data_IF_320848219784
#
_entry.id   IF_320848219784
#
_cell.length_a   1.000
_cell.length_b   1.000
_cell.length_c   1.000
_cell.angle_alpha   90.00
_cell.angle_beta   90.00
_cell.angle_gamma   90.00
#
_symmetry.space_group_name_H-M   'P 1'
#
loop_
_entity.id
_entity.type
_entity.pdbx_description
1 polymer ?
#
# COMPACT_ATOMS: atom_id res chain seq x y z
N UNK A 1 -52.03 24.21 47.61
CA UNK A 1 -52.59 23.34 46.62
C UNK A 1 -51.99 21.63 46.39
N UNK A 2 -50.81 22.05 45.62
CA UNK A 2 -49.94 21.00 44.86
C UNK A 2 -49.04 20.23 46.43
N UNK A 3 -48.32 21.65 47.10
CA UNK A 3 -47.90 21.33 48.49
C UNK A 3 -48.76 20.73 49.60
N UNK A 4 -50.16 21.00 49.55
CA UNK A 4 -50.88 20.69 50.60
C UNK A 4 -51.02 18.89 50.51
N UNK A 5 -50.97 18.59 48.85
CA UNK A 5 -51.82 17.27 48.87
C UNK A 5 -50.44 16.60 49.14
N UNK A 6 -49.12 16.80 49.52
CA UNK A 6 -48.21 15.92 49.95
C UNK A 6 -47.98 15.70 51.11
N UNK A 7 -48.64 16.57 52.21
CA UNK A 7 -48.71 16.42 52.88
C UNK A 7 -50.26 15.45 53.42
N UNK A 8 -50.94 15.05 52.48
CA UNK A 8 -51.81 13.83 52.94
C UNK A 8 -51.29 12.68 52.95
N UNK A 9 -51.88 11.57 53.34
CA UNK A 9 -52.22 10.31 54.07
C UNK A 9 -52.20 9.92 52.28
N UNK A 10 -51.37 8.92 52.27
CA UNK A 10 -51.66 7.91 50.89
C UNK A 10 -52.78 7.69 50.11
N UNK A 11 -54.30 7.71 50.87
CA UNK A 11 -55.28 7.28 50.39
C UNK A 11 -56.13 8.37 50.33
N UNK A 12 -55.71 9.38 50.66
CA UNK A 12 -56.32 10.89 50.51
C UNK A 12 -55.46 11.98 49.34
N UNK A 13 -54.24 11.58 49.54
CA UNK A 13 -53.65 11.85 48.20
C UNK A 13 -54.25 11.39 46.89
N UNK A 14 -54.15 12.92 46.04
CA UNK A 14 -54.64 13.00 44.75
C UNK A 14 -53.06 12.81 44.09
N UNK A 15 -53.49 11.61 42.79
CA UNK A 15 -51.87 11.43 41.91
C UNK A 15 -51.86 12.98 40.98
N UNK A 16 -50.38 13.04 40.59
CA UNK A 16 -50.06 14.52 40.27
C UNK A 16 -50.64 14.60 38.72
N UNK A 17 -50.96 13.29 37.70
CA UNK A 17 -51.95 13.30 37.20
C UNK A 17 -53.59 13.79 36.99
N UNK A 18 -53.95 13.97 38.23
CA UNK A 18 -55.42 14.53 38.42
C UNK A 18 -55.08 15.96 38.68
N UNK A 19 -53.78 16.25 39.37
CA UNK A 19 -53.79 17.81 39.64
C UNK A 19 -53.77 18.52 37.79
N UNK A 20 -52.99 18.04 37.17
CA UNK A 20 -52.74 18.17 35.58
C UNK A 20 -53.83 18.93 35.08
N UNK A 21 -54.25 20.14 34.63
CA UNK A 21 -55.44 20.28 34.21
C UNK A 21 -55.65 20.12 32.66
N UNK A 22 -54.36 20.73 32.28
CA UNK A 22 -53.92 20.30 30.65
C UNK A 22 -53.22 19.18 30.16
N UNK A 23 -53.80 17.90 30.15
CA UNK A 23 -53.20 16.79 30.07
C UNK A 23 -53.09 16.83 28.03
N UNK A 24 -53.68 17.13 27.35
CA UNK A 24 -54.22 17.61 25.93
C UNK A 24 -52.62 18.09 25.63
N UNK A 25 -52.20 19.45 25.85
CA UNK A 25 -51.17 20.37 25.50
C UNK A 25 -49.79 19.00 26.14
N UNK A 26 -49.92 18.35 27.22
CA UNK A 26 -48.79 17.40 27.55
C UNK A 26 -48.67 16.82 26.24
N UNK A 27 -50.01 15.95 26.02
CA UNK A 27 -49.82 15.32 25.15
C UNK A 27 -49.26 15.31 23.55
N UNK A 28 -49.85 16.60 23.27
CA UNK A 28 -49.02 16.97 22.38
C UNK A 28 -47.49 17.37 22.14
N UNK A 29 -47.12 18.01 23.03
CA UNK A 29 -45.21 17.96 23.35
C UNK A 29 -44.64 16.72 23.79
N UNK A 30 -45.33 15.68 24.33
CA UNK A 30 -44.70 14.18 23.80
C UNK A 30 -45.40 13.89 22.49
N UNK A 31 -46.14 13.96 21.68
CA UNK A 31 -45.78 13.27 20.40
C UNK A 31 -45.09 14.58 19.49
N UNK A 32 -45.57 15.68 19.46
CA UNK A 32 -44.00 16.14 18.91
C UNK A 32 -42.70 16.27 19.31
N UNK A 33 -41.96 16.15 20.69
CA UNK A 33 -40.82 15.46 21.06
C UNK A 33 -40.64 14.11 20.34
N UNK A 34 -41.71 12.92 20.48
CA UNK A 34 -41.17 11.71 19.99
C UNK A 34 -40.69 11.81 18.38
N UNK A 35 -42.21 12.49 17.65
CA UNK A 35 -41.22 13.05 16.65
C UNK A 35 -40.30 13.26 15.78
N UNK A 36 -39.61 14.30 16.87
CA UNK A 36 -38.26 14.83 16.40
C UNK A 36 -36.99 13.87 16.40
N UNK A 37 -37.17 13.26 18.03
CA UNK A 37 -36.54 12.10 18.43
C UNK A 37 -36.48 11.18 17.33
N UNK A 38 -37.68 10.35 16.76
CA UNK A 38 -37.81 9.28 15.66
C UNK A 38 -36.55 10.21 14.46
N UNK A 39 -36.95 11.40 14.30
CA UNK A 39 -36.48 11.67 12.95
C UNK A 39 -34.59 12.15 13.34
N UNK A 40 -34.22 12.59 14.32
CA UNK A 40 -32.82 12.89 14.91
C UNK A 40 -32.46 11.31 14.42
N UNK A 41 -33.28 10.29 15.44
CA UNK A 41 -32.28 9.09 15.17
C UNK A 41 -32.43 8.23 14.04
N UNK A 42 -33.21 8.16 12.72
CA UNK A 42 -33.24 8.15 11.86
C UNK A 42 -32.15 8.83 11.04
N UNK A 43 -32.01 9.88 11.31
CA UNK A 43 -30.88 10.60 10.73
C UNK A 43 -29.46 10.55 10.77
N UNK A 44 -29.43 10.07 12.37
CA UNK A 44 -28.19 9.00 13.07
C UNK A 44 -27.90 7.78 12.32
N UNK A 45 -28.91 7.12 11.84
CA UNK A 45 -28.97 6.00 11.31
C UNK A 45 -28.59 6.01 9.72
N UNK A 46 -28.83 6.38 9.33
CA UNK A 46 -27.99 7.39 8.10
C UNK A 46 -27.07 7.56 7.66
N UNK A 47 -26.63 8.61 8.31
CA UNK A 47 -25.37 9.00 8.83
C UNK A 47 -24.61 8.03 9.11
N UNK A 48 -24.29 6.96 9.56
CA UNK A 48 -24.27 5.91 10.47
C UNK A 48 -23.61 4.77 9.24
N UNK A 49 -24.85 4.49 8.43
CA UNK A 49 -24.62 2.88 7.46
C UNK A 49 -23.95 4.05 6.16
N UNK A 50 -24.02 5.66 5.91
CA UNK A 50 -22.91 6.28 4.96
C UNK A 50 -21.44 6.06 5.54
N UNK A 51 -21.01 6.42 6.30
CA UNK A 51 -19.98 6.30 7.04
C UNK A 51 -19.54 4.29 7.23
N UNK A 52 -20.27 3.44 7.71
CA UNK A 52 -20.08 2.07 7.57
C UNK A 52 -19.45 1.78 5.99
N UNK A 53 -20.45 2.61 4.68
CA UNK A 53 -20.23 1.80 3.62
C UNK A 53 -19.17 2.63 3.25
N UNK A 54 -18.54 3.86 3.32
CA UNK A 54 -17.53 4.45 3.33
C UNK A 54 -16.21 3.87 3.88
N UNK A 55 -16.05 3.96 5.23
CA UNK A 55 -15.25 2.93 6.09
C UNK A 55 -14.97 1.55 4.99
N UNK A 56 -15.95 0.71 4.90
CA UNK A 56 -16.16 -0.56 4.19
C UNK A 56 -15.15 -0.65 2.64
N UNK A 57 -15.78 0.29 1.73
CA UNK A 57 -14.74 0.72 0.25
C UNK A 57 -13.70 0.80 0.53
N UNK A 58 -13.31 1.89 1.20
CA UNK A 58 -11.47 2.55 1.44
C UNK A 58 -11.08 1.29 2.17
N UNK A 59 -11.52 0.88 3.01
CA UNK A 59 -10.85 -0.38 3.63
C UNK A 59 -10.60 -1.64 2.75
N UNK A 60 -11.68 -2.42 2.22
CA UNK A 60 -11.47 -2.80 0.91
C UNK A 60 -10.82 -2.65 -0.12
N UNK A 61 -10.36 -1.83 -0.94
CA UNK A 61 -9.81 -1.09 -1.76
C UNK A 61 -8.57 -0.72 -1.46
N UNK A 62 -8.32 -0.05 -0.41
CA UNK A 62 -7.05 0.18 -0.10
C UNK A 62 -6.19 -0.48 0.97
N UNK A 63 -6.88 -1.13 1.57
CA UNK A 63 -5.91 -2.54 3.06
C UNK A 63 -6.60 -3.84 2.17
N UNK A 64 -7.34 -4.57 1.83
CA UNK A 64 -8.14 -5.83 2.04
C UNK A 64 -7.28 -6.14 0.49
N UNK A 65 -7.85 -5.75 -0.44
CA UNK A 65 -6.94 -5.84 -1.67
C UNK A 65 -5.75 -5.80 -2.27
N UNK A 66 -4.72 -5.36 -1.10
CA UNK A 66 -3.38 -5.01 -1.21
C UNK A 66 -2.54 -6.49 -0.75
N UNK A 67 -1.75 -6.72 -2.48
CA UNK A 67 -0.86 -8.21 -1.81
C UNK A 67 0.41 -7.85 -0.88
N UNK A 68 0.88 -6.15 -0.86
CA UNK A 68 1.62 -5.58 -0.30
C UNK A 68 1.45 -4.41 0.46
N UNK A 69 0.94 -4.15 1.75
CA UNK A 69 0.69 -3.17 2.50
C UNK A 69 1.39 -2.11 2.62
N UNK A 70 0.93 -1.03 2.69
CA UNK A 70 1.88 0.00 2.67
C UNK A 70 2.00 0.24 4.33
N UNK A 71 3.80 0.78 4.58
CA UNK A 71 4.36 0.78 5.81
C UNK A 71 5.17 1.48 5.75
N UNK A 72 5.66 2.25 6.30
CA UNK A 72 6.84 2.79 6.53
C UNK A 72 7.97 3.11 8.05
N UNK A 73 8.87 2.92 7.82
CA UNK A 73 9.42 3.25 8.45
C UNK A 73 10.05 4.67 9.32
N UNK A 74 9.99 5.13 10.08
CA UNK A 74 10.20 5.93 10.64
C UNK A 74 11.27 6.27 11.69
N UNK A 75 12.62 6.97 11.01
CA UNK A 75 13.61 7.10 12.34
C UNK A 75 13.09 7.78 13.55
N UNK A 76 13.53 7.62 15.08
CA UNK A 76 12.87 8.83 16.06
C UNK A 76 13.95 10.13 16.31
N UNK A 77 13.43 10.84 16.60
CA UNK A 77 13.64 12.16 16.93
C UNK A 77 14.80 12.70 15.47
N UNK A 78 14.21 12.37 14.24
CA UNK A 78 14.77 12.68 12.82
C UNK A 78 13.28 12.75 12.03
N UNK A 79 13.61 13.80 10.71
CA UNK A 79 12.31 13.47 9.57
C UNK A 79 12.79 12.37 9.04
N UNK A 80 13.74 11.82 8.81
CA UNK A 80 13.57 10.35 7.88
C UNK A 80 12.88 9.07 8.05
N UNK A 81 11.81 9.31 7.00
CA UNK A 81 10.77 8.29 6.77
C UNK A 81 11.00 7.61 5.23
N UNK A 82 10.98 5.78 5.63
CA UNK A 82 11.39 4.97 4.54
C UNK A 82 9.80 4.72 4.51
N UNK A 83 9.32 4.81 3.03
CA UNK A 83 8.22 3.72 2.87
C UNK A 83 8.01 3.15 1.71
N UNK A 84 7.21 1.88 1.45
CA UNK A 84 7.14 1.12 0.35
C UNK A 84 6.04 1.20 0.02
N UNK A 85 5.39 1.18 -1.27
CA UNK A 85 4.61 1.19 -1.90
C UNK A 85 3.67 0.39 -1.96
N UNK A 86 2.47 0.14 -1.66
CA UNK A 86 1.68 -0.62 -1.52
C UNK A 86 1.07 -1.15 -3.24
N UNK A 87 0.56 -2.70 -3.48
CA UNK A 87 1.00 -3.02 -3.88
C UNK A 87 -0.16 -4.14 -4.54
N UNK A 88 -1.34 -4.20 -5.32
CA UNK A 88 -1.92 -5.34 -6.01
C UNK A 88 -1.41 -6.31 -6.46
N UNK A 89 -2.05 -7.56 -6.06
CA UNK A 89 -1.55 -8.99 -6.50
C UNK A 89 -1.98 -8.70 -7.98
N UNK A 90 -0.66 -9.21 -9.17
CA UNK A 90 -0.41 -9.19 -10.18
C UNK A 90 -1.50 -10.22 -10.87
N UNK A 91 -1.95 -9.89 -11.73
CA UNK A 91 -2.35 -10.50 -12.66
C UNK A 91 -1.91 -11.75 -13.83
N UNK A 92 -2.68 -13.09 -14.16
CA UNK A 92 -1.85 -14.10 -14.65
C UNK A 92 -1.13 -13.37 -16.15
N UNK A 93 -1.95 -12.39 -16.56
CA UNK A 93 -0.88 -11.69 -17.78
C UNK A 93 -0.12 -10.75 -17.78
N UNK A 94 -0.09 -10.06 -16.53
CA UNK A 94 1.09 -9.08 -15.77
C UNK A 94 2.18 -10.00 -15.88
N UNK A 95 1.99 -10.84 -15.23
CA UNK A 95 3.21 -12.05 -14.37
C UNK A 95 3.65 -12.45 -15.76
N UNK A 96 3.09 -12.81 -16.85
CA UNK A 96 3.27 -13.61 -18.40
C UNK A 96 4.46 -12.63 -18.99
N UNK A 97 3.75 -11.34 -18.93
CA UNK A 97 4.95 -10.43 -19.85
C UNK A 97 5.70 -9.70 -19.28
N UNK A 98 5.55 -9.84 -17.40
CA UNK A 98 7.01 -9.45 -17.01
C UNK A 98 7.93 -10.18 -16.57
N UNK A 99 7.68 -11.76 -17.11
CA UNK A 99 8.47 -12.66 -16.92
C UNK A 99 9.03 -12.95 -18.64
N UNK A 100 8.62 -12.43 -19.45
CA UNK A 100 9.41 -12.65 -21.11
C UNK A 100 10.08 -11.16 -21.24
N UNK A 101 9.85 -10.63 -20.30
CA UNK A 101 10.61 -8.86 -20.34
C UNK A 101 11.91 -9.35 -19.46
N UNK A 102 11.98 -9.87 -18.27
CA UNK A 102 12.85 -10.35 -17.54
C UNK A 102 14.04 -11.88 -18.38
N UNK A 103 13.06 -12.58 -19.10
CA UNK A 103 13.74 -13.03 -19.53
C UNK A 103 14.57 -12.74 -20.61
N UNK A 104 14.21 -11.71 -21.32
CA UNK A 104 14.43 -10.67 -22.57
C UNK A 104 16.26 -10.10 -22.39
N UNK A 105 15.87 -9.51 -21.18
CA UNK A 105 16.91 -8.79 -19.95
C UNK A 105 17.99 -9.82 -19.75
N UNK A 106 17.99 -10.92 -19.60
CA UNK A 106 18.66 -11.60 -19.03
C UNK A 106 19.87 -12.31 -20.30
N UNK A 107 18.87 -12.97 -21.39
CA UNK A 107 19.56 -13.41 -22.77
C UNK A 107 20.43 -12.18 -22.99
N UNK A 108 19.88 -10.85 -23.16
CA UNK A 108 20.61 -9.43 -23.54
C UNK A 108 21.50 -9.57 -22.85
N UNK A 109 22.07 -9.30 -21.54
CA UNK A 109 23.29 -9.43 -20.35
C UNK A 109 24.11 -10.43 -20.42
N UNK A 110 23.57 -12.07 -21.04
CA UNK A 110 24.17 -13.16 -21.19
C UNK A 110 25.18 -12.92 -22.58
N UNK A 111 24.24 -12.05 -23.48
CA UNK A 111 25.05 -12.12 -24.75
C UNK A 111 26.16 -10.80 -24.84
N UNK A 112 25.82 -9.83 -24.08
CA UNK A 112 27.03 -8.69 -23.93
C UNK A 112 28.18 -8.91 -23.41
N UNK A 113 28.04 -10.00 -21.96
CA UNK A 113 29.23 -11.06 -21.93
C UNK A 113 29.84 -11.75 -22.86
N UNK A 114 28.94 -12.44 -23.19
CA UNK A 114 30.27 -13.25 -24.42
C UNK A 114 30.41 -13.00 -25.29
N UNK A 115 30.05 -11.44 -26.18
CA UNK A 115 30.39 -10.78 -27.13
C UNK A 115 32.01 -10.28 -26.04
N UNK A 116 32.18 -9.69 -25.18
CA UNK A 116 32.87 -9.30 -24.64
C UNK A 116 34.13 -10.25 -24.62
N UNK A 117 33.73 -11.80 -23.92
CA UNK A 117 34.58 -12.70 -23.67
C UNK A 117 35.46 -12.75 -25.26
N UNK A 118 34.86 -13.04 -26.36
CA UNK A 118 35.06 -12.78 -27.89
C UNK A 118 35.84 -11.93 -27.90
N UNK A 119 35.92 -11.00 -27.67
CA UNK A 119 36.82 -9.85 -27.95
C UNK A 119 37.93 -9.70 -27.22
N UNK A 120 37.75 -10.12 -25.95
CA UNK A 120 39.01 -10.26 -25.10
C UNK A 120 39.79 -11.95 -26.20
N UNK A 121 39.35 -12.69 -26.19
CA UNK A 121 39.95 -13.94 -26.93
C UNK A 121 40.59 -13.64 -27.88
N UNK A 122 39.79 -12.95 -28.66
CA UNK A 122 40.42 -12.55 -29.60
C UNK A 122 41.53 -11.37 -29.94
N UNK A 123 41.81 -10.80 -29.03
CA UNK A 123 42.55 -9.82 -28.88
C UNK A 123 44.04 -10.61 -28.35
N UNK A 124 43.67 -11.47 -27.49
CA UNK A 124 44.68 -12.74 -26.98
C UNK A 124 45.31 -13.51 -28.09
N UNK A 125 44.47 -13.50 -28.54
CA UNK A 125 45.17 -14.94 -29.89
C UNK A 125 45.96 -13.73 -30.83
N UNK A 126 45.25 -12.61 -31.10
CA UNK A 126 46.24 -11.52 -31.71
C UNK A 126 47.84 -11.34 -31.52
N UNK A 127 47.48 -11.24 -30.07
CA UNK A 127 48.75 -10.92 -29.36
C UNK A 127 49.84 -12.06 -29.39
N UNK A 128 49.03 -13.37 -28.83
CA UNK A 128 50.39 -14.30 -29.34
C UNK A 128 50.60 -14.88 -30.42
N UNK A 129 49.92 -14.54 -31.82
CA UNK A 129 50.57 -14.51 -33.23
C UNK A 129 52.01 -13.67 -33.22
N UNK A 130 51.78 -12.61 -32.81
CA UNK A 130 52.42 -11.26 -32.74
C UNK A 130 53.98 -11.77 -32.35
N UNK A 131 53.89 -11.91 -30.83
CA UNK A 131 54.30 -12.86 -30.15
C UNK A 131 55.48 -13.91 -30.75
N UNK A 132 54.84 -14.59 -31.14
CA UNK A 132 55.35 -15.70 -32.24
C UNK A 132 55.98 -15.13 -33.03
N UNK A 133 55.54 -14.74 -34.36
CA UNK A 133 56.17 -14.02 -35.40
C UNK A 133 57.50 -13.36 -35.07
N UNK A 134 57.30 -12.28 -34.03
CA UNK A 134 58.31 -11.81 -33.08
C UNK A 134 59.79 -12.76 -32.75
N UNK A 135 59.16 -14.00 -31.93
CA UNK A 135 60.33 -14.79 -32.00
C UNK A 135 60.66 -15.13 -32.86
N UNK A 136 60.20 -16.08 -34.01
CA UNK A 136 60.98 -16.81 -35.34
C UNK A 136 61.73 -15.46 -36.15
N UNK A 137 61.37 -14.00 -35.78
CA UNK A 137 62.23 -12.96 -36.55
C UNK A 137 63.49 -12.85 -35.61
N UNK A 138 63.63 -12.88 -34.10
CA UNK A 138 64.31 -12.42 -33.57
C UNK A 138 65.75 -14.03 -33.54
N UNK A 139 65.06 -14.70 -33.60
CA UNK A 139 65.65 -16.65 -33.65
C UNK A 139 66.74 -15.78 -35.25
N UNK A 140 65.75 -16.03 -36.10
CA UNK A 140 66.18 -15.82 -37.36
C UNK A 140 67.50 -14.89 -37.63
N UNK A 141 67.52 -13.48 -37.18
CA UNK A 141 68.14 -12.50 -37.11
C UNK A 141 69.59 -13.19 -35.88
N UNK A 142 69.13 -13.63 -35.14
CA UNK A 142 70.69 -14.56 -34.60
C UNK A 142 71.32 -15.13 -34.99
N UNK A 143 70.42 -16.25 -35.79
CA UNK A 143 71.21 -17.22 -37.01
C UNK A 143 72.16 -15.95 -38.11
N UNK A 144 71.31 -15.42 -38.49
CA UNK A 144 72.35 -14.57 -39.52
C UNK A 144 73.49 -13.48 -39.06
N UNK A 145 72.98 -13.17 -37.38
CA UNK A 145 74.54 -12.39 -36.94
C UNK A 145 75.08 -13.25 -36.51
N UNK A 146 75.24 -14.45 -35.85
CA UNK A 146 75.98 -15.71 -35.71
C UNK A 146 77.09 -15.84 -36.48
N UNK A 147 76.22 -15.97 -37.90
CA UNK A 147 77.17 -16.24 -39.54
C UNK A 147 77.69 -15.53 -39.68
N UNK A 148 78.00 -14.13 -39.37
CA UNK A 148 78.97 -12.98 -39.95
C UNK A 148 79.96 -12.21 -38.83
N UNK A 149 81.08 -13.63 -38.75
CA UNK A 149 81.88 -13.62 -37.91
C UNK A 149 83.50 -14.61 -38.71
#
# INVERSE_FOLDING_TARGET
MAEENEQLTPMERISRQEFELDTDEQAAIIEETEQALKQVRYDIEMEDLANQFTWNVIKQHCWDEMQVKGRSLRAFNSKLEVSNFPLKPRGQLELSRLTAVQTRRRIQLQLEEEIERIARTSQQKAASEVSSYFYYLTLLSMLIHGYTN
#
